data_IF_109192336638
#
_entry.id   IF_109192336638
#
_cell.length_a   1.000
_cell.length_b   1.000
_cell.length_c   1.000
_cell.angle_alpha   90.00
_cell.angle_beta   90.00
_cell.angle_gamma   90.00
#
_symmetry.space_group_name_H-M   'P 1'
#
loop_
_entity.id
_entity.type
_entity.pdbx_description
1 polymer ?
#
# COMPACT_ATOMS: atom_id res chain seq x y z
N UNK A 1 -16.12 39.99 -13.08
CA UNK A 1 -17.22 39.16 -13.47
C UNK A 1 -17.51 37.69 -13.11
N UNK A 2 -18.48 37.84 -12.07
CA UNK A 2 -18.66 36.56 -11.68
C UNK A 2 -20.35 35.59 -12.20
N UNK A 3 -19.75 34.78 -11.98
CA UNK A 3 -20.84 33.93 -13.19
C UNK A 3 -22.28 33.65 -12.40
N UNK A 4 -23.61 34.01 -12.52
CA UNK A 4 -24.17 33.86 -11.75
C UNK A 4 -25.70 32.36 -12.39
N UNK A 5 -26.14 31.37 -11.41
CA UNK A 5 -27.08 30.48 -11.85
C UNK A 5 -28.39 31.45 -12.00
N UNK A 6 -28.82 31.69 -13.19
CA UNK A 6 -29.54 32.41 -13.85
C UNK A 6 -30.91 32.34 -12.73
N UNK A 7 -31.35 30.87 -11.96
CA UNK A 7 -32.80 30.94 -11.23
C UNK A 7 -32.63 31.01 -9.77
N UNK A 8 -31.21 31.12 -9.10
CA UNK A 8 -31.19 31.00 -7.17
C UNK A 8 -30.83 32.63 -6.91
N UNK A 9 -30.25 33.10 -7.78
CA UNK A 9 -29.76 34.42 -6.81
C UNK A 9 -28.76 34.59 -5.80
N UNK A 10 -28.47 33.84 -5.28
CA UNK A 10 -27.87 33.65 -3.68
C UNK A 10 -26.17 32.52 -3.89
N UNK A 11 -25.37 33.91 -3.37
CA UNK A 11 -24.01 34.08 -3.23
C UNK A 11 -24.12 33.27 -1.81
N UNK A 12 -22.90 31.70 -2.24
CA UNK A 12 -23.03 31.12 -0.73
C UNK A 12 -21.16 31.08 -0.67
N UNK A 13 -20.52 31.99 0.72
CA UNK A 13 -19.16 31.84 1.28
C UNK A 13 -19.12 30.67 1.07
N UNK A 14 -17.76 30.43 1.05
CA UNK A 14 -16.83 29.22 1.16
C UNK A 14 -16.55 28.64 2.51
N UNK A 15 -16.79 27.22 3.62
CA UNK A 15 -15.89 27.34 4.43
C UNK A 15 -16.19 25.50 4.11
N UNK A 16 -15.12 25.52 3.86
CA UNK A 16 -13.83 24.27 3.77
C UNK A 16 -14.16 22.52 3.13
N UNK A 17 -13.63 21.95 2.29
CA UNK A 17 -13.36 20.51 2.37
C UNK A 17 -14.57 19.57 1.98
N UNK A 18 -15.02 19.48 0.70
CA UNK A 18 -15.93 18.39 -0.19
C UNK A 18 -14.95 18.26 -1.39
N UNK A 19 -14.21 17.79 -1.89
CA UNK A 19 -13.52 17.57 -2.78
C UNK A 19 -14.37 16.59 -4.21
N UNK A 20 -15.60 17.00 -3.85
CA UNK A 20 -16.82 16.11 -4.78
C UNK A 20 -17.26 17.24 -5.84
N UNK A 21 -16.57 17.28 -7.49
CA UNK A 21 -17.05 17.96 -8.35
C UNK A 21 -18.47 17.51 -9.14
N UNK A 22 -19.74 17.75 -7.85
CA UNK A 22 -20.31 17.62 -8.38
C UNK A 22 -21.36 18.86 -7.81
N UNK A 23 -21.53 19.65 -8.75
CA UNK A 23 -22.35 20.91 -8.29
C UNK A 23 -24.15 20.41 -8.29
N UNK A 24 -24.65 20.52 -7.02
CA UNK A 24 -25.88 19.80 -6.53
C UNK A 24 -27.07 21.26 -6.35
N UNK A 25 -27.57 21.58 -7.72
CA UNK A 25 -28.45 22.13 -7.69
C UNK A 25 -29.78 21.41 -6.96
N UNK A 26 -30.26 21.47 -5.89
CA UNK A 26 -31.38 20.61 -5.09
C UNK A 26 -33.37 21.26 -5.94
N UNK A 27 -32.55 21.21 -7.54
CA UNK A 27 -34.21 22.13 -8.04
C UNK A 27 -34.34 21.89 -9.44
N UNK A 28 -32.91 21.11 -9.72
CA UNK A 28 -33.27 20.45 -11.14
C UNK A 28 -32.48 18.80 -10.97
N UNK A 29 -33.64 17.86 -10.56
CA UNK A 29 -33.60 16.38 -10.59
C UNK A 29 -33.14 16.07 -12.02
N UNK A 30 -31.96 16.20 -12.70
CA UNK A 30 -31.09 15.54 -13.66
C UNK A 30 -29.97 15.48 -13.94
N UNK A 31 -29.39 14.51 -13.10
CA UNK A 31 -27.90 14.59 -13.11
C UNK A 31 -27.53 13.44 -14.57
N UNK A 32 -27.49 14.06 -15.41
CA UNK A 32 -26.52 13.45 -16.80
C UNK A 32 -25.39 12.93 -16.16
N UNK A 33 -25.24 11.66 -16.61
CA UNK A 33 -24.08 10.68 -16.06
C UNK A 33 -22.72 10.87 -16.84
N UNK A 34 -22.21 11.93 -16.43
CA UNK A 34 -20.63 12.06 -17.46
C UNK A 34 -20.35 10.93 -17.40
N UNK A 35 -19.12 9.73 -18.50
CA UNK A 35 -18.76 9.22 -18.59
C UNK A 35 -17.19 8.94 -18.04
N UNK A 36 -17.47 8.44 -16.32
CA UNK A 36 -16.80 8.26 -15.54
C UNK A 36 -16.41 6.54 -15.50
N UNK A 37 -17.58 6.07 -15.93
CA UNK A 37 -17.36 4.66 -15.57
C UNK A 37 -16.00 4.03 -16.73
N UNK A 38 -16.26 4.57 -17.90
CA UNK A 38 -14.86 4.03 -19.35
C UNK A 38 -13.37 4.69 -18.86
N UNK A 39 -13.32 5.42 -17.70
CA UNK A 39 -12.14 6.15 -17.45
C UNK A 39 -11.73 5.25 -16.31
N UNK A 40 -12.36 4.73 -14.85
CA UNK A 40 -12.21 4.32 -14.31
C UNK A 40 -11.68 2.75 -14.39
N UNK A 41 -12.15 2.29 -15.48
CA UNK A 41 -12.35 0.87 -15.84
C UNK A 41 -10.94 1.03 -16.72
N UNK A 42 -10.39 1.42 -17.59
CA UNK A 42 -9.26 2.12 -18.47
C UNK A 42 -8.16 2.40 -17.29
N UNK A 43 -8.04 2.98 -16.10
CA UNK A 43 -7.37 3.53 -15.30
C UNK A 43 -6.80 1.38 -14.19
N UNK A 44 -8.25 0.94 -14.26
CA UNK A 44 -8.11 -0.31 -13.24
C UNK A 44 -7.52 -1.57 -14.36
N UNK A 45 -7.98 -1.51 -15.41
CA UNK A 45 -7.03 -2.83 -16.47
C UNK A 45 -5.44 -2.52 -16.48
N UNK A 46 -5.06 -1.06 -16.43
CA UNK A 46 -3.98 -0.82 -16.60
C UNK A 46 -2.92 -0.70 -15.51
N UNK A 47 -4.10 -0.74 -14.68
CA UNK A 47 -2.96 -1.45 -13.21
C UNK A 47 -2.15 -2.80 -12.49
N UNK A 48 -3.45 -3.34 -13.32
CA UNK A 48 -3.82 -4.90 -13.30
C UNK A 48 -2.54 -5.65 -13.60
N UNK A 49 -1.58 -4.78 -14.12
CA UNK A 49 -0.68 -6.07 -15.19
C UNK A 49 1.04 -5.40 -14.78
N UNK A 50 0.83 -4.52 -13.67
CA UNK A 50 2.38 -4.27 -13.01
C UNK A 50 2.57 -5.68 -12.56
N UNK A 51 3.74 -6.16 -12.85
CA UNK A 51 4.68 -7.31 -12.43
C UNK A 51 5.09 -6.39 -11.27
N UNK A 52 5.41 -6.06 -10.23
CA UNK A 52 5.75 -5.49 -8.75
C UNK A 52 7.07 -5.64 -8.94
N UNK A 53 8.12 -5.26 -9.73
CA UNK A 53 9.52 -4.72 -9.90
C UNK A 53 9.72 -4.58 -8.60
N UNK A 54 10.83 -5.13 -8.03
CA UNK A 54 11.30 -5.16 -6.71
C UNK A 54 11.84 -3.21 -6.39
N UNK A 55 10.93 -2.77 -5.84
CA UNK A 55 10.83 -1.59 -5.63
C UNK A 55 12.78 -0.88 -5.03
N UNK A 56 12.93 0.13 -5.78
CA UNK A 56 13.98 -0.03 -6.04
C UNK A 56 15.05 0.32 -4.61
N UNK A 57 16.45 0.56 -4.66
CA UNK A 57 16.96 0.69 -3.19
C UNK A 57 17.34 2.16 -3.11
N UNK A 58 17.33 3.11 -4.27
CA UNK A 58 17.62 4.56 -4.39
C UNK A 58 16.47 5.29 -3.60
N UNK A 59 16.72 5.53 -2.68
CA UNK A 59 15.48 7.02 -1.69
C UNK A 59 14.72 6.04 -0.85
N UNK A 60 14.46 4.44 -1.03
CA UNK A 60 13.41 4.00 -0.11
C UNK A 60 14.04 4.25 0.81
N UNK A 61 13.65 4.04 2.14
CA UNK A 61 14.03 3.32 3.53
C UNK A 61 13.65 1.78 3.72
N UNK A 62 13.35 1.66 2.31
CA UNK A 62 13.54 -0.19 2.57
C UNK A 62 14.94 -0.16 2.72
N UNK A 63 15.41 -1.43 3.64
CA UNK A 63 16.48 -2.13 3.14
C UNK A 63 16.15 -3.91 2.89
N UNK A 64 17.07 -4.15 1.92
CA UNK A 64 16.97 -5.71 1.09
C UNK A 64 17.75 -6.15 1.39
N UNK A 65 17.08 -7.15 1.83
CA UNK A 65 18.64 -8.66 2.54
C UNK A 65 18.16 -10.17 1.52
N UNK A 66 18.96 -9.98 0.70
CA UNK A 66 19.11 -11.01 -0.65
C UNK A 66 19.58 -12.25 -0.10
N UNK A 67 20.89 -12.42 1.09
CA UNK A 67 21.84 -13.16 1.12
C UNK A 67 21.21 -13.89 2.62
N UNK A 68 21.56 -14.78 2.88
CA UNK A 68 21.58 -15.43 4.38
C UNK A 68 22.81 -15.02 5.20
N UNK A 69 23.78 -14.34 4.78
CA UNK A 69 25.04 -13.68 5.67
C UNK A 69 24.55 -12.55 5.53
N UNK A 70 24.20 -11.35 5.14
CA UNK A 70 23.69 -10.07 5.11
C UNK A 70 22.56 -10.16 6.07
N UNK A 71 21.59 -10.95 6.24
CA UNK A 71 20.79 -11.24 7.42
C UNK A 71 21.21 -11.67 8.58
N UNK A 72 22.29 -12.78 8.29
CA UNK A 72 22.85 -13.11 10.04
C UNK A 72 23.61 -11.36 10.72
N UNK A 73 24.30 -10.91 9.46
CA UNK A 73 25.56 -9.90 10.31
C UNK A 73 24.62 -8.70 10.64
N UNK A 74 23.60 -8.33 9.28
CA UNK A 74 22.77 -6.77 9.56
C UNK A 74 21.39 -7.07 9.65
N UNK A 75 20.68 -7.74 10.04
CA UNK A 75 19.53 -7.97 10.67
C UNK A 75 18.81 -6.70 12.00
N UNK A 76 18.29 -6.22 12.31
CA UNK A 76 18.38 -5.29 13.26
C UNK A 76 17.54 -5.94 14.25
N UNK A 77 17.42 -6.25 15.82
CA UNK A 77 16.28 -6.53 16.98
C UNK A 77 15.83 -5.80 16.99
N UNK A 78 14.95 -5.21 16.26
CA UNK A 78 14.08 -4.15 16.48
C UNK A 78 12.66 -3.85 15.60
N UNK A 79 11.77 -3.09 16.02
CA UNK A 79 10.50 -2.66 15.54
C UNK A 79 10.54 -2.64 13.94
N UNK A 80 9.78 -3.28 13.24
CA UNK A 80 9.97 -3.07 11.32
C UNK A 80 8.32 -3.59 11.38
N UNK A 81 7.95 -3.20 9.80
CA UNK A 81 7.32 -4.18 9.06
C UNK A 81 8.60 -4.55 7.69
N UNK A 82 8.22 -5.85 7.41
CA UNK A 82 8.48 -6.40 6.53
C UNK A 82 7.96 -7.41 5.35
N UNK A 83 8.41 -7.80 4.40
CA UNK A 83 8.02 -7.79 2.90
C UNK A 83 8.72 -9.25 2.81
N UNK A 84 8.30 -10.58 2.52
CA UNK A 84 9.07 -11.93 1.97
C UNK A 84 8.75 -11.56 0.54
N UNK A 85 9.38 -11.76 -0.11
CA UNK A 85 9.52 -12.47 -1.77
C UNK A 85 9.92 -14.37 -1.68
N UNK A 86 9.32 -14.48 -2.49
CA UNK A 86 9.44 -16.07 -3.15
C UNK A 86 9.41 -15.97 -4.50
N UNK A 87 10.40 -16.16 -4.74
CA UNK A 87 11.03 -16.29 -6.59
C UNK A 87 10.33 -14.63 -7.10
N UNK A 88 10.94 -13.75 -6.67
CA UNK A 88 10.47 -12.27 -7.08
C UNK A 88 9.05 -11.61 -7.21
N UNK A 89 8.14 -12.95 -6.05
CA UNK A 89 6.48 -12.54 -6.39
C UNK A 89 6.66 -12.09 -4.74
N UNK A 90 5.06 -11.62 -4.42
CA UNK A 90 5.22 -11.14 -2.69
C UNK A 90 4.83 -12.00 -2.57
N UNK A 91 5.23 -13.06 -1.34
CA UNK A 91 4.50 -13.76 -0.61
C UNK A 91 3.66 -13.93 1.04
N UNK A 92 4.85 -13.03 1.62
CA UNK A 92 4.07 -12.58 3.25
C UNK A 92 4.19 -11.29 3.22
N UNK A 93 3.38 -10.47 3.67
CA UNK A 93 3.98 -9.30 4.55
C UNK A 93 3.65 -9.65 6.03
N UNK A 94 4.30 -8.77 7.40
CA UNK A 94 4.25 -9.04 8.48
C UNK A 94 4.90 -7.91 9.29
N UNK A 95 4.53 -7.58 9.84
CA UNK A 95 5.44 -6.72 11.59
C UNK A 95 5.24 -7.15 12.65
N UNK A 96 6.11 -6.64 13.28
CA UNK A 96 6.91 -7.50 14.60
C UNK A 96 7.66 -6.09 15.33
N UNK A 97 7.77 -6.55 16.85
CA UNK A 97 8.95 -5.61 17.65
C UNK A 97 10.39 -6.26 17.62
N UNK A 98 10.25 -7.33 16.58
CA UNK A 98 11.79 -7.79 16.91
C UNK A 98 11.76 -8.73 15.72
N UNK A 99 12.83 -7.67 14.48
CA UNK A 99 12.41 -8.01 13.37
C UNK A 99 13.45 -9.67 13.38
N UNK A 100 14.49 -10.01 13.59
CA UNK A 100 15.42 -10.91 13.56
C UNK A 100 14.91 -12.14 14.31
N UNK A 101 13.78 -12.43 14.91
CA UNK A 101 13.42 -13.50 15.40
C UNK A 101 12.02 -13.69 14.99
N UNK A 102 11.64 -12.76 14.57
CA UNK A 102 10.24 -13.24 13.77
C UNK A 102 10.09 -14.26 11.99
N UNK A 103 11.85 -13.16 11.80
CA UNK A 103 11.77 -13.56 10.47
C UNK A 103 12.43 -14.93 10.60
N UNK A 104 13.42 -15.06 11.12
CA UNK A 104 13.81 -16.41 11.40
C UNK A 104 12.79 -17.97 11.67
N UNK A 105 11.50 -17.06 12.13
CA UNK A 105 10.29 -17.88 12.58
C UNK A 105 9.87 -18.40 10.77
N UNK A 106 9.62 -17.63 10.14
CA UNK A 106 9.14 -17.42 8.36
C UNK A 106 10.05 -18.15 7.66
N UNK A 107 11.10 -17.86 8.11
CA UNK A 107 12.36 -18.22 7.00
C UNK A 107 13.68 -19.09 7.52
N UNK A 108 13.46 -20.16 7.19
CA UNK A 108 14.51 -21.09 7.32
C UNK A 108 15.93 -20.06 7.01
N UNK A 109 16.72 -19.76 7.53
CA UNK A 109 18.31 -19.05 6.92
C UNK A 109 18.83 -19.35 5.66
N UNK A 110 18.35 -20.75 5.51
CA UNK A 110 19.52 -21.57 4.54
C UNK A 110 18.55 -21.20 3.19
N UNK A 111 17.20 -21.16 3.27
CA UNK A 111 16.46 -20.98 2.05
C UNK A 111 16.63 -19.23 1.51
N UNK A 112 16.95 -18.14 2.03
CA UNK A 112 17.26 -16.91 1.27
C UNK A 112 18.04 -16.81 -0.03
N UNK A 113 19.52 -17.88 -0.12
CA UNK A 113 19.95 -17.37 -1.15
C UNK A 113 19.66 -17.78 -2.63
N UNK A 114 18.40 -18.39 -2.41
CA UNK A 114 17.84 -19.73 -3.69
C UNK A 114 16.52 -18.84 -3.76
N UNK A 115 15.40 -18.97 -3.15
CA UNK A 115 13.64 -18.42 -3.20
C UNK A 115 13.49 -17.24 -2.64
N UNK A 116 13.94 -16.82 -1.51
CA UNK A 116 13.77 -15.82 -0.82
C UNK A 116 14.24 -14.83 -0.70
N UNK A 117 13.59 -13.25 -0.88
CA UNK A 117 14.67 -12.18 -0.06
C UNK A 117 13.54 -11.58 0.40
N UNK A 118 14.11 -10.53 1.71
CA UNK A 118 13.48 -9.83 2.56
C UNK A 118 13.46 -8.29 2.57
N UNK A 119 12.67 -7.90 2.44
CA UNK A 119 12.47 -6.20 2.38
C UNK A 119 12.16 -5.52 4.00
N UNK A 120 12.61 -4.94 4.66
CA UNK A 120 12.21 -4.42 5.68
C UNK A 120 12.38 -2.96 5.75
N UNK A 121 11.52 -2.55 6.77
CA UNK A 121 11.50 -0.96 7.23
C UNK A 121 11.58 -0.91 8.69
N UNK A 122 12.38 -0.59 9.18
CA UNK A 122 12.27 -0.13 10.36
C UNK A 122 11.07 1.04 11.27
N UNK A 123 10.62 0.83 12.04
CA UNK A 123 9.84 1.95 12.99
C UNK A 123 10.62 3.05 12.93
N UNK A 124 9.73 4.26 13.11
CA UNK A 124 10.17 5.50 13.20
C UNK A 124 9.55 6.15 14.30
N UNK A 125 8.21 5.69 14.38
CA UNK A 125 7.47 5.73 15.72
C UNK A 125 7.05 4.60 16.43
N UNK A 126 6.38 4.50 17.71
CA UNK A 126 5.22 3.45 18.12
C UNK A 126 4.09 3.22 17.32
N UNK A 127 4.07 1.79 16.92
CA UNK A 127 2.61 1.53 16.13
C UNK A 127 2.81 1.89 14.71
N UNK A 128 3.91 2.65 14.21
CA UNK A 128 4.34 3.06 12.37
C UNK A 128 3.71 1.51 11.68
N UNK A 129 4.69 0.88 12.22
CA UNK A 129 4.82 -0.55 11.47
C UNK A 129 3.58 -1.75 11.53
N UNK A 130 2.81 -1.17 12.21
CA UNK A 130 1.36 -2.23 11.88
C UNK A 130 0.60 -1.35 11.04
N UNK A 131 0.08 0.25 11.43
CA UNK A 131 -0.08 0.43 10.31
C UNK A 131 0.50 0.47 8.98
N UNK A 132 1.74 0.39 8.85
CA UNK A 132 2.59 0.20 7.63
C UNK A 132 1.82 -1.05 6.64
N UNK A 133 1.82 -2.43 7.84
CA UNK A 133 1.43 -3.91 7.79
C UNK A 133 0.01 -3.54 7.16
N UNK A 134 -1.02 -2.89 7.59
CA UNK A 134 -2.43 -2.97 7.51
C UNK A 134 -2.50 -1.71 5.59
N UNK A 135 -1.83 -0.93 5.66
CA UNK A 135 -1.66 -0.54 4.25
C UNK A 135 -1.16 -1.10 3.35
N UNK A 136 0.11 -1.83 3.24
CA UNK A 136 0.72 -2.63 2.59
C UNK A 136 -0.07 -4.12 1.96
N UNK A 137 -0.59 -4.60 3.32
CA UNK A 137 -2.01 -5.75 2.98
C UNK A 137 -2.87 -5.23 2.07
N UNK A 138 -3.85 -4.03 2.67
CA UNK A 138 -4.87 -3.77 1.43
C UNK A 138 -4.51 -3.46 0.11
N UNK A 139 -3.24 -2.76 -0.14
CA UNK A 139 -2.79 -2.76 -1.35
C UNK A 139 -2.28 -4.12 -2.16
N UNK A 140 -1.68 -4.56 -1.65
CA UNK A 140 -0.93 -5.05 -2.25
C UNK A 140 -1.27 -7.36 -2.56
N UNK A 141 -2.08 -7.34 -1.64
CA UNK A 141 -3.10 -8.43 -1.01
C UNK A 141 -2.28 -9.58 -1.80
N UNK A 142 -1.10 -10.29 -0.84
CA UNK A 142 -0.10 -11.09 -0.72
C UNK A 142 -1.31 -12.63 -0.37
N UNK A 143 -0.65 -13.83 -1.26
CA UNK A 143 -1.72 -14.77 -1.24
C UNK A 143 -1.35 -15.39 0.37
N UNK A 144 0.11 -15.73 1.05
CA UNK A 144 -0.19 -16.37 1.83
C UNK A 144 -0.88 -15.48 3.29
N UNK A 145 -0.75 -14.43 3.32
CA UNK A 145 -1.58 -13.27 4.20
C UNK A 145 -2.65 -14.00 4.48
N UNK A 146 -3.82 -14.29 3.32
CA UNK A 146 -4.99 -14.64 3.62
C UNK A 146 -5.62 -15.96 4.15
N UNK A 147 -4.24 -16.73 4.32
CA UNK A 147 -4.38 -18.14 4.79
C UNK A 147 -4.77 -18.61 6.17
N UNK A 148 -4.30 -17.40 7.37
CA UNK A 148 -4.23 -17.02 8.40
C UNK A 148 -5.76 -16.96 8.71
N UNK A 149 -6.77 -16.56 7.95
CA UNK A 149 -7.85 -16.18 8.53
C UNK A 149 -9.09 -17.56 8.23
N UNK A 150 -8.38 -18.46 7.98
CA UNK A 150 -9.15 -19.37 7.38
C UNK A 150 -9.03 -20.60 8.01
N UNK A 151 -8.07 -20.71 9.35
CA UNK A 151 -8.40 -21.71 10.01
C UNK A 151 -8.52 -21.20 11.62
#
# INVERSE_FOLDING_TARGET
MQKRCRKCKRVKSITEFEYFSSRFCNKCEVVKPLRVKKFIEKTRKARRKKIIEPLDEQGSKWKTFKSAEQFKKSMPMAAGCYIIYSHNKISYIGSTINLRTRINMHIKITDMDKRYFVKVRLSEKYGDWAMREIRLLRRLKPKDNTKIYES
#
